data_IF_009256815038
#
_entry.id   IF_009256815038
#
_cell.length_a   1.000
_cell.length_b   1.000
_cell.length_c   1.000
_cell.angle_alpha   90.00
_cell.angle_beta   90.00
_cell.angle_gamma   90.00
#
_symmetry.space_group_name_H-M   'P 1'
#
loop_
_entity.id
_entity.type
_entity.pdbx_description
1 polymer ?
#
# COMPACT_ATOMS: atom_id res chain seq x y z
N UNK A 1 10.03 -13.34 -17.48
CA UNK A 1 8.51 -13.94 -16.88
C UNK A 1 7.56 -13.41 -16.76
N UNK A 2 7.17 -11.62 -17.26
CA UNK A 2 6.23 -11.29 -17.24
C UNK A 2 6.01 -10.68 -18.90
N UNK A 3 7.00 -10.71 -19.46
CA UNK A 3 6.67 -10.94 -21.07
C UNK A 3 6.28 -11.73 -21.95
N UNK A 4 5.02 -11.82 -22.86
CA UNK A 4 4.66 -12.99 -23.29
C UNK A 4 5.28 -13.72 -24.12
N UNK A 5 6.72 -12.94 -24.71
CA UNK A 5 7.51 -13.51 -25.70
C UNK A 5 8.26 -14.32 -25.15
N UNK A 6 8.51 -14.49 -23.66
CA UNK A 6 9.47 -14.88 -23.29
C UNK A 6 8.94 -16.80 -22.94
N UNK A 7 10.06 -17.63 -23.08
CA UNK A 7 9.77 -19.15 -22.93
C UNK A 7 9.44 -19.41 -21.51
N UNK A 8 10.06 -18.68 -20.84
CA UNK A 8 9.28 -18.75 -19.14
C UNK A 8 7.80 -17.69 -19.11
N UNK A 9 7.28 -17.20 -19.59
CA UNK A 9 6.20 -16.59 -19.31
C UNK A 9 5.11 -17.44 -18.68
N UNK A 10 4.72 -17.18 -17.47
CA UNK A 10 3.83 -17.99 -16.65
C UNK A 10 4.48 -18.92 -15.67
N UNK A 11 5.54 -19.27 -16.04
CA UNK A 11 6.23 -20.39 -15.38
C UNK A 11 6.21 -19.49 -13.78
N UNK A 12 5.71 -19.95 -12.67
CA UNK A 12 6.03 -19.66 -11.30
C UNK A 12 7.63 -20.09 -10.74
N UNK A 13 8.28 -18.89 -10.32
CA UNK A 13 9.30 -19.26 -9.42
C UNK A 13 8.31 -19.53 -7.52
N UNK A 14 9.25 -19.97 -7.22
CA UNK A 14 8.79 -20.33 -5.48
C UNK A 14 8.74 -18.76 -4.64
N UNK A 15 8.33 -18.73 -4.49
CA UNK A 15 8.20 -17.47 -3.42
C UNK A 15 9.50 -17.49 -2.47
N UNK A 16 9.77 -17.92 -2.28
CA UNK A 16 11.08 -18.60 -0.86
C UNK A 16 12.39 -18.44 -2.27
N UNK A 17 12.01 -18.67 -2.98
CA UNK A 17 13.12 -18.58 -4.57
C UNK A 17 13.66 -16.93 -4.77
N UNK A 18 12.28 -15.96 -4.46
CA UNK A 18 12.48 -14.94 -5.41
C UNK A 18 12.66 -13.85 -3.71
N UNK A 19 12.92 -14.57 -2.71
CA UNK A 19 12.63 -13.79 -1.50
C UNK A 19 14.19 -14.16 -0.99
N UNK A 20 14.70 -15.15 -1.35
CA UNK A 20 16.24 -15.81 -1.47
C UNK A 20 17.14 -14.91 -2.32
N UNK A 21 16.46 -14.63 -3.70
CA UNK A 21 17.31 -13.91 -4.46
C UNK A 21 17.32 -11.63 -4.70
N UNK A 22 16.21 -11.42 -3.12
CA UNK A 22 16.18 -10.17 -3.60
C UNK A 22 16.33 -10.42 -1.52
N UNK A 23 17.08 -11.06 -0.97
CA UNK A 23 17.39 -11.21 0.25
C UNK A 23 18.60 -10.12 0.62
N UNK A 24 18.68 -9.31 1.27
CA UNK A 24 20.36 -8.20 1.89
C UNK A 24 20.92 -9.61 2.11
N UNK A 25 22.49 -9.58 1.39
CA UNK A 25 23.22 -10.33 1.66
C UNK A 25 23.52 -10.55 2.93
N UNK A 26 24.21 -11.86 3.31
CA UNK A 26 24.57 -12.75 4.79
C UNK A 26 25.07 -11.50 5.62
N UNK A 27 26.08 -10.87 5.09
CA UNK A 27 26.79 -9.79 5.78
C UNK A 27 25.84 -8.26 6.30
N UNK A 28 25.55 -7.81 5.19
CA UNK A 28 24.57 -6.73 5.88
C UNK A 28 23.30 -7.39 6.87
N UNK A 29 22.78 -8.30 7.31
CA UNK A 29 22.14 -8.57 7.62
C UNK A 29 22.54 -9.30 9.25
N UNK A 30 23.73 -9.64 9.36
CA UNK A 30 24.55 -9.69 10.29
C UNK A 30 25.23 -8.37 10.76
N UNK A 31 25.27 -7.40 10.44
CA UNK A 31 26.02 -6.08 10.71
C UNK A 31 24.88 -5.43 11.82
N UNK A 32 23.51 -5.40 10.78
CA UNK A 32 22.37 -4.93 11.57
C UNK A 32 22.02 -5.26 12.75
N UNK A 33 22.32 -7.01 12.75
CA UNK A 33 21.56 -7.33 14.17
C UNK A 33 22.71 -7.09 15.12
N UNK A 34 24.09 -7.38 14.94
CA UNK A 34 25.15 -6.76 16.14
C UNK A 34 25.25 -5.54 16.28
N UNK A 35 24.61 -4.25 15.29
CA UNK A 35 24.72 -3.17 15.54
C UNK A 35 23.24 -3.75 16.73
N UNK A 36 21.85 -4.13 16.38
CA UNK A 36 20.89 -4.08 17.41
C UNK A 36 21.48 -4.99 18.59
N UNK A 37 22.13 -5.85 18.65
CA UNK A 37 22.59 -6.65 19.72
C UNK A 37 23.23 -5.33 20.89
N UNK A 38 24.45 -4.57 19.87
CA UNK A 38 25.15 -3.49 20.94
C UNK A 38 24.69 -2.20 21.10
N UNK A 39 23.12 -2.10 20.45
CA UNK A 39 21.62 -1.50 21.22
C UNK A 39 21.26 -1.57 22.22
N UNK A 40 21.36 -3.28 22.97
CA UNK A 40 20.85 -4.34 23.57
C UNK A 40 19.38 -4.31 23.70
N UNK A 41 18.46 -3.78 22.25
CA UNK A 41 16.99 -4.51 22.13
C UNK A 41 17.15 -5.75 21.84
N UNK A 42 16.00 -6.27 22.64
CA UNK A 42 15.39 -7.57 21.98
C UNK A 42 14.86 -7.63 20.37
N UNK A 43 15.51 -8.51 20.33
CA UNK A 43 15.32 -8.81 18.64
C UNK A 43 13.91 -10.11 18.71
N UNK A 44 12.57 -9.48 18.58
CA UNK A 44 11.49 -10.76 18.87
C UNK A 44 11.29 -11.11 17.41
N UNK A 45 11.26 -11.64 16.64
CA UNK A 45 10.59 -12.27 15.65
C UNK A 45 11.68 -12.08 14.11
N UNK A 46 12.28 -12.83 13.76
CA UNK A 46 12.72 -12.87 12.49
C UNK A 46 11.65 -13.67 12.25
N UNK A 47 10.53 -12.63 11.01
CA UNK A 47 9.64 -13.59 10.09
C UNK A 47 10.37 -14.10 8.87
N UNK A 48 10.89 -15.71 8.70
CA UNK A 48 11.26 -16.87 8.23
C UNK A 48 11.22 -16.04 6.79
N UNK A 49 10.77 -14.73 6.29
CA UNK A 49 10.05 -14.81 5.01
C UNK A 49 10.76 -13.52 4.38
N UNK A 50 11.46 -12.35 5.05
CA UNK A 50 11.12 -11.16 4.46
C UNK A 50 12.44 -10.18 5.08
N UNK A 51 13.12 -9.33 3.99
CA UNK A 51 14.16 -8.57 4.12
C UNK A 51 14.18 -7.39 4.73
N UNK A 52 13.22 -7.75 5.93
CA UNK A 52 12.87 -6.50 7.00
C UNK A 52 13.43 -7.22 8.76
N UNK A 53 13.96 -6.34 9.63
CA UNK A 53 14.02 -6.94 10.81
C UNK A 53 13.54 -5.81 11.50
N UNK A 54 12.14 -6.18 12.38
CA UNK A 54 11.19 -5.51 13.05
C UNK A 54 11.67 -6.12 14.63
N UNK A 55 11.59 -4.68 15.35
CA UNK A 55 11.66 -5.16 16.86
C UNK A 55 11.22 -4.21 17.67
N UNK A 56 11.03 -4.64 19.10
CA UNK A 56 9.97 -3.66 20.31
C UNK A 56 10.97 -2.86 21.00
N UNK A 57 11.33 -1.40 21.70
CA UNK A 57 12.22 -1.27 21.93
C UNK A 57 11.49 0.07 22.83
N UNK A 58 11.57 0.25 24.00
CA UNK A 58 11.33 1.52 24.75
C UNK A 58 11.38 2.79 24.08
N UNK A 59 10.78 4.00 24.11
CA UNK A 59 11.49 5.11 23.68
C UNK A 59 12.11 5.78 23.49
N UNK A 60 12.88 5.98 25.21
CA UNK A 60 13.98 6.07 24.93
C UNK A 60 15.00 5.31 24.37
N UNK A 61 15.13 4.00 24.09
CA UNK A 61 16.21 3.18 23.24
C UNK A 61 16.20 3.63 21.95
N UNK A 62 15.01 3.88 21.37
CA UNK A 62 14.70 4.06 20.02
C UNK A 62 15.18 5.34 19.90
N UNK A 63 15.26 6.41 20.67
CA UNK A 63 15.91 7.88 20.56
C UNK A 63 17.33 8.09 20.52
N UNK A 64 17.76 7.12 21.69
CA UNK A 64 19.57 6.82 21.24
C UNK A 64 19.88 6.43 19.90
N UNK A 65 19.17 5.08 19.49
CA UNK A 65 19.63 4.49 18.22
C UNK A 65 19.04 5.20 17.52
N UNK A 66 18.21 6.01 17.03
CA UNK A 66 17.97 6.47 15.74
C UNK A 66 18.39 8.57 15.70
N UNK A 67 19.44 8.80 17.19
CA UNK A 67 19.47 10.14 17.24
C UNK A 67 18.40 10.84 17.21
N UNK A 68 17.19 10.69 17.40
CA UNK A 68 16.13 11.04 17.21
C UNK A 68 15.07 11.51 18.68
N UNK A 69 14.08 12.30 18.68
CA UNK A 69 12.98 12.69 19.58
C UNK A 69 11.95 12.04 19.36
N UNK A 70 11.35 11.12 19.82
CA UNK A 70 9.61 10.65 19.53
C UNK A 70 9.21 11.53 20.45
N UNK A 71 7.45 11.85 19.95
CA UNK A 71 6.60 13.12 20.58
C UNK A 71 5.52 12.52 20.75
N UNK A 72 4.14 12.88 20.93
CA UNK A 72 2.99 12.00 21.16
C UNK A 72 2.29 13.33 20.45
N UNK A 73 1.33 12.86 19.25
CA UNK A 73 0.77 13.48 18.24
C UNK A 73 -0.66 12.85 18.92
N UNK A 74 -1.29 13.86 18.83
CA UNK A 74 -3.20 13.44 18.33
C UNK A 74 -3.08 14.45 17.28
N UNK A 75 -4.30 13.14 16.61
CA UNK A 75 -4.97 13.64 15.24
C UNK A 75 -6.08 14.24 15.62
N UNK A 76 -6.78 15.87 15.39
CA UNK A 76 -7.27 16.63 15.56
C UNK A 76 -8.43 15.77 15.17
N UNK A 77 -8.63 15.44 14.16
CA UNK A 77 -10.43 15.00 13.79
C UNK A 77 -10.51 13.96 14.82
N UNK A 78 -9.59 12.14 14.56
CA UNK A 78 -10.32 11.42 14.65
C UNK A 78 -9.61 11.07 16.36
N UNK A 79 -9.09 12.07 17.33
CA UNK A 79 -8.94 12.09 18.29
C UNK A 79 -7.55 10.52 18.60
N UNK A 80 -7.20 9.73 17.23
CA UNK A 80 -6.35 9.09 17.39
C UNK A 80 -4.43 9.59 18.14
N UNK A 81 -4.50 8.79 19.12
CA UNK A 81 -2.90 9.57 19.49
C UNK A 81 -1.89 8.41 18.66
N UNK A 82 -0.85 8.81 18.05
CA UNK A 82 0.35 8.57 17.57
C UNK A 82 2.13 8.83 18.36
N UNK A 83 2.67 7.91 18.18
CA UNK A 83 4.22 8.27 18.64
C UNK A 83 4.65 8.49 17.62
N UNK A 84 5.16 9.19 16.83
CA UNK A 84 5.94 9.79 15.87
C UNK A 84 7.13 10.36 15.95
N UNK A 85 8.05 10.76 15.02
CA UNK A 85 9.41 11.75 15.15
C UNK A 85 9.56 12.83 13.75
N UNK A 86 10.20 13.85 14.08
CA UNK A 86 10.06 14.53 12.71
C UNK A 86 11.56 14.64 12.32
N UNK A 87 12.48 14.02 12.71
CA UNK A 87 13.70 13.63 11.87
C UNK A 87 14.34 12.26 12.90
N UNK A 88 15.40 11.82 11.77
CA UNK A 88 16.07 11.05 12.78
C UNK A 88 17.64 10.71 11.76
N UNK A 89 18.08 10.00 12.41
CA UNK A 89 19.82 9.80 11.86
C UNK A 89 20.49 8.39 11.92
N UNK A 90 20.43 7.50 10.93
CA UNK A 90 21.14 6.55 10.83
C UNK A 90 22.94 6.57 9.97
N UNK A 91 23.17 5.85 10.60
CA UNK A 91 24.97 5.37 10.25
C UNK A 91 24.80 5.39 8.98
N UNK A 92 25.70 6.37 8.06
CA UNK A 92 25.89 6.55 6.95
C UNK A 92 26.71 5.37 6.08
N UNK A 93 25.96 4.74 5.01
CA UNK A 93 26.77 3.80 4.05
C UNK A 93 25.96 3.74 2.90
N UNK A 94 26.66 4.50 1.83
CA UNK A 94 26.70 3.89 0.27
C UNK A 94 25.52 3.95 -0.44
N UNK A 95 25.34 4.56 -1.15
CA UNK A 95 24.26 4.17 -2.59
C UNK A 95 25.13 3.95 -3.56
N UNK A 96 24.25 3.60 -4.33
CA UNK A 96 24.64 3.60 -6.09
C UNK A 96 23.37 4.10 -6.58
N UNK A 97 23.44 3.74 -8.05
CA UNK A 97 22.52 5.36 -8.92
C UNK A 97 21.19 4.91 -9.62
N UNK A 98 20.90 5.82 -10.08
CA UNK A 98 19.38 6.27 -10.68
C UNK A 98 19.57 5.84 -12.06
N UNK A 99 18.40 4.99 -13.07
CA UNK A 99 17.92 5.35 -14.11
C UNK A 99 17.09 5.77 -14.30
N UNK A 100 16.30 6.44 -15.75
CA UNK A 100 15.38 7.40 -15.92
C UNK A 100 14.10 6.86 -16.40
N UNK A 101 12.99 7.55 -16.37
CA UNK A 101 11.75 7.14 -16.85
C UNK A 101 11.35 7.59 -18.40
N UNK A 102 10.59 7.19 -19.54
CA UNK A 102 10.24 7.31 -20.93
C UNK A 102 8.67 8.29 -20.69
N UNK A 103 8.10 9.27 -21.34
CA UNK A 103 6.86 9.37 -21.24
C UNK A 103 5.76 9.25 -22.23
N UNK A 104 4.20 8.27 -22.71
CA UNK A 104 3.46 8.18 -23.21
C UNK A 104 2.74 9.09 -23.39
N UNK A 105 2.00 9.25 -24.35
CA UNK A 105 1.17 10.03 -25.42
C UNK A 105 -0.55 9.94 -25.11
N UNK A 106 -1.24 10.99 -25.06
CA UNK A 106 -2.58 11.42 -24.57
C UNK A 106 -3.72 11.32 -25.96
N UNK A 107 -4.00 10.04 -26.64
CA UNK A 107 -4.15 10.56 -27.76
C UNK A 107 -5.63 10.14 -28.27
N UNK A 108 -6.55 9.42 -27.27
CA UNK A 108 -7.78 8.59 -27.85
C UNK A 108 -8.95 9.21 -26.26
N UNK A 109 -9.26 10.11 -25.85
CA UNK A 109 -9.98 10.01 -24.78
C UNK A 109 -10.94 11.40 -25.02
N UNK A 110 -11.46 11.22 -25.91
CA UNK A 110 -12.85 12.31 -26.00
C UNK A 110 -14.00 11.47 -26.19
N UNK A 111 -14.76 11.29 -24.58
CA UNK A 111 -15.67 10.69 -24.48
C UNK A 111 -16.53 12.22 -23.65
N UNK A 112 -17.64 12.17 -24.35
CA UNK A 112 -18.96 13.00 -24.29
C UNK A 112 -19.16 13.47 -22.93
N UNK A 113 -18.60 14.63 -22.22
CA UNK A 113 -18.46 14.75 -20.69
C UNK A 113 -19.94 15.17 -19.71
N UNK A 114 -20.60 14.56 -20.81
CA UNK A 114 -22.71 15.03 -20.05
C UNK A 114 -23.20 13.96 -19.25
N UNK A 115 -22.65 12.75 -19.32
CA UNK A 115 -23.30 11.37 -19.08
C UNK A 115 -22.39 10.86 -17.54
N UNK A 116 -23.53 10.92 -16.66
CA UNK A 116 -22.49 10.45 -15.24
C UNK A 116 -21.99 8.65 -15.81
N UNK A 117 -21.06 8.65 -15.62
CA UNK A 117 -20.35 7.06 -15.70
C UNK A 117 -20.57 6.37 -14.88
N UNK A 118 -21.75 5.20 -14.96
CA UNK A 118 -21.85 4.21 -13.64
C UNK A 118 -21.17 2.91 -13.70
N UNK A 119 -21.01 2.20 -12.73
CA UNK A 119 -20.46 0.84 -13.08
C UNK A 119 -21.40 -0.15 -14.17
N UNK A 120 -22.46 -0.25 -13.81
CA UNK A 120 -23.30 -0.68 -15.44
C UNK A 120 -22.47 -0.43 -16.09
N UNK A 121 -22.71 1.24 -16.90
CA UNK A 121 -21.91 1.38 -18.19
C UNK A 121 -20.83 0.73 -18.57
N UNK A 122 -19.72 0.83 -17.25
CA UNK A 122 -18.47 0.38 -17.40
C UNK A 122 -18.57 -1.05 -17.99
N UNK A 123 -19.03 -1.72 -17.17
CA UNK A 123 -19.24 -3.25 -17.43
C UNK A 123 -19.73 -3.53 -18.79
N UNK A 124 -20.61 -2.89 -19.54
CA UNK A 124 -20.84 -3.13 -20.75
C UNK A 124 -20.01 -2.69 -21.68
N UNK A 125 -18.95 -2.20 -21.44
CA UNK A 125 -18.07 -1.62 -22.25
C UNK A 125 -16.46 -2.75 -22.26
N UNK A 126 -16.93 -3.61 -20.91
CA UNK A 126 -16.02 -4.77 -20.76
C UNK A 126 -16.64 -5.95 -21.12
N UNK A 127 -15.77 -7.02 -22.09
CA UNK A 127 -16.35 -7.89 -22.75
C UNK A 127 -16.04 -9.82 -21.54
N UNK A 128 -15.48 -8.84 -20.30
CA UNK A 128 -14.99 -10.12 -19.87
C UNK A 128 -15.37 -10.33 -18.37
N UNK A 129 -15.84 -11.67 -17.96
CA UNK A 129 -16.34 -12.15 -16.67
C UNK A 129 -15.20 -12.38 -15.77
N UNK A 130 -15.88 -11.24 -14.61
CA UNK A 130 -14.65 -11.86 -13.51
C UNK A 130 -14.58 -13.12 -12.99
N UNK A 131 -13.55 -13.79 -12.35
CA UNK A 131 -13.29 -14.71 -11.69
C UNK A 131 -13.64 -14.55 -10.19
N UNK A 132 -14.64 -14.84 -9.80
CA UNK A 132 -15.06 -14.43 -8.47
C UNK A 132 -14.67 -15.01 -7.30
N UNK A 133 -13.68 -16.05 -7.96
CA UNK A 133 -12.44 -17.11 -6.79
C UNK A 133 -11.36 -16.23 -6.33
N UNK A 134 -10.94 -15.18 -7.37
CA UNK A 134 -10.01 -14.45 -6.97
C UNK A 134 -10.40 -13.12 -6.06
N UNK A 135 -9.41 -13.39 -5.13
CA UNK A 135 -9.93 -11.68 -3.92
C UNK A 135 -9.09 -10.74 -5.06
N UNK A 136 -9.96 -9.54 -4.95
CA UNK A 136 -9.64 -7.88 -5.12
C UNK A 136 -9.17 -7.19 -3.76
N UNK A 137 -8.21 -6.55 -4.04
CA UNK A 137 -7.81 -6.04 -3.04
C UNK A 137 -7.85 -4.50 -3.05
N UNK A 138 -8.37 -3.88 -2.78
CA UNK A 138 -8.60 -2.07 -2.67
C UNK A 138 -8.12 -1.35 -1.41
N UNK A 139 -6.79 -0.98 -1.59
CA UNK A 139 -5.61 0.10 -0.50
C UNK A 139 -6.44 1.30 -0.02
N UNK A 140 -6.26 1.05 1.22
CA UNK A 140 -7.22 2.08 1.68
C UNK A 140 -6.33 2.86 2.50
N UNK A 141 -5.71 4.81 2.93
CA UNK A 141 -4.61 5.15 3.05
C UNK A 141 -5.70 6.50 3.53
N UNK A 142 -4.78 7.25 4.53
CA UNK A 142 -5.07 9.15 5.34
C UNK A 142 -6.68 8.91 5.91
N UNK A 143 -7.22 7.44 6.77
CA UNK A 143 -8.02 7.97 7.38
C UNK A 143 -8.94 7.97 6.50
N UNK A 144 -9.25 7.32 5.08
CA UNK A 144 -11.04 7.20 4.61
C UNK A 144 -11.40 6.07 4.68
N UNK A 145 -12.38 5.67 4.72
CA UNK A 145 -12.94 4.39 5.17
C UNK A 145 -14.36 4.44 4.56
N UNK A 146 -14.78 2.92 3.44
CA UNK A 146 -15.78 2.78 2.90
C UNK A 146 -17.41 2.77 4.19
N UNK A 147 -18.26 2.97 3.99
CA UNK A 147 -19.16 2.53 4.94
C UNK A 147 -20.29 1.50 4.19
N UNK A 148 -20.77 0.76 4.97
CA UNK A 148 -21.58 -0.55 4.53
C UNK A 148 -22.84 0.02 4.26
N UNK A 149 -23.47 0.58 5.17
CA UNK A 149 -24.80 1.35 4.65
C UNK A 149 -24.89 2.39 2.95
N UNK A 150 -23.85 3.23 2.81
CA UNK A 150 -23.30 3.67 1.45
C UNK A 150 -23.19 2.58 0.66
N UNK A 151 -22.39 1.36 0.51
CA UNK A 151 -22.39 0.43 0.03
C UNK A 151 -23.01 -0.16 -0.75
N UNK A 152 -24.08 -0.86 0.27
CA UNK A 152 -24.93 -1.06 -0.43
C UNK A 152 -26.32 -0.04 -0.77
N UNK A 153 -26.54 0.79 -0.57
CA UNK A 153 -27.44 1.67 -1.20
C UNK A 153 -26.42 2.18 -3.11
N UNK A 154 -24.91 2.18 -2.92
CA UNK A 154 -24.55 2.12 -4.48
C UNK A 154 -24.88 0.83 -5.50
N UNK A 155 -24.89 -0.16 -4.66
CA UNK A 155 -25.68 -1.29 -5.26
C UNK A 155 -26.63 -0.99 -5.81
N UNK A 156 -27.64 -0.71 -5.00
CA UNK A 156 -28.84 -0.76 -5.16
C UNK A 156 -29.29 0.24 -6.44
N UNK A 157 -28.23 1.08 -6.50
CA UNK A 157 -28.55 2.52 -7.16
C UNK A 157 -28.07 2.33 -9.01
N UNK A 158 -26.64 1.80 -8.50
CA UNK A 158 -26.12 1.13 -9.65
C UNK A 158 -25.68 0.16 -10.64
N UNK A 159 -25.85 -0.95 -9.71
CA UNK A 159 -25.21 -2.07 -9.52
C UNK A 159 -26.70 -3.13 -9.64
N UNK A 160 -27.70 -2.80 -9.29
CA UNK A 160 -29.05 -3.72 -9.37
C UNK A 160 -29.47 -4.71 -9.58
N UNK A 161 -28.14 -5.24 -10.87
CA UNK A 161 -28.31 -6.79 -11.41
C UNK A 161 -27.35 -7.65 -10.92
N UNK A 162 -27.00 -7.01 -9.79
CA UNK A 162 -25.42 -7.86 -8.84
C UNK A 162 -25.99 -8.42 -7.39
N UNK A 163 -25.66 -9.74 -7.01
CA UNK A 163 -26.74 -10.29 -6.06
C UNK A 163 -25.91 -9.12 -5.18
N UNK A 164 -26.94 -9.33 -4.32
CA UNK A 164 -26.67 -8.23 -2.74
C UNK A 164 -24.92 -9.19 -2.05
N UNK A 165 -23.93 -8.12 -1.96
CA UNK A 165 -22.96 -8.88 -1.76
C UNK A 165 -22.42 -6.98 -0.56
N UNK A 166 -21.21 -8.32 -0.05
CA UNK A 166 -20.58 -7.59 1.07
C UNK A 166 -18.45 -7.14 0.64
N UNK A 167 -17.88 -6.19 1.46
CA UNK A 167 -16.67 -6.19 1.11
C UNK A 167 -15.81 -6.36 2.52
N UNK A 168 -15.05 -6.96 2.59
CA UNK A 168 -14.16 -7.17 4.31
C UNK A 168 -13.39 -6.11 4.39
N UNK A 169 -13.24 -5.71 5.49
CA UNK A 169 -11.68 -5.07 5.98
C UNK A 169 -10.87 -5.99 6.42
N UNK A 170 -9.44 -5.73 6.16
CA UNK A 170 -8.54 -5.81 6.78
C UNK A 170 -7.79 -4.60 7.48
N UNK A 171 -7.73 -4.51 8.87
CA UNK A 171 -6.89 -3.34 9.44
C UNK A 171 -5.25 -3.65 9.85
N UNK A 172 -4.87 -2.76 8.90
CA UNK A 172 -2.52 -2.95 9.05
C UNK A 172 -2.21 -1.53 9.47
N UNK A 173 -1.83 -2.14 10.81
CA UNK A 173 -0.39 -0.85 11.71
C UNK A 173 -1.56 -0.58 12.59
N UNK A 174 -2.77 -0.53 12.92
CA UNK A 174 -3.89 -0.31 13.76
C UNK A 174 -4.78 0.57 12.75
N UNK A 175 -5.30 0.85 11.80
CA UNK A 175 -5.83 1.04 10.64
C UNK A 175 -7.27 1.19 11.56
N UNK A 176 -8.43 1.93 11.26
CA UNK A 176 -9.43 2.04 11.58
C UNK A 176 -10.66 1.26 10.59
N UNK A 177 -12.18 1.60 11.08
CA UNK A 177 -12.57 1.05 10.09
C UNK A 177 -13.80 1.76 10.59
N UNK A 178 -14.45 3.60 10.46
CA UNK A 178 -14.97 4.20 11.31
C UNK A 178 -16.30 4.05 10.18
N UNK A 179 -17.26 3.66 10.61
CA UNK A 179 -18.35 3.04 10.15
C UNK A 179 -20.06 4.66 10.67
N UNK A 180 -19.19 5.53 11.29
CA UNK A 180 -20.68 6.75 11.62
C UNK A 180 -19.46 7.91 12.08
N UNK A 181 -18.27 8.37 11.12
CA UNK A 181 -17.72 9.45 11.33
C UNK A 181 -18.66 10.41 10.81
N UNK A 182 -18.08 11.67 10.97
CA UNK A 182 -19.34 13.27 10.75
C UNK A 182 -18.52 13.61 9.54
N UNK A 183 -17.24 12.85 8.91
CA UNK A 183 -16.51 13.41 7.67
C UNK A 183 -17.13 12.41 6.74
N UNK A 184 -17.36 13.00 5.38
CA UNK A 184 -17.58 11.96 3.96
C UNK A 184 -16.10 11.48 3.74
N UNK A 185 -15.95 10.08 3.10
CA UNK A 185 -15.04 9.69 2.69
C UNK A 185 -15.58 9.33 1.29
N UNK A 186 -15.05 10.09 0.62
CA UNK A 186 -15.19 10.39 -1.13
C UNK A 186 -14.24 9.02 -1.41
N UNK A 187 -13.32 9.13 -1.55
CA UNK A 187 -11.79 8.34 -1.87
C UNK A 187 -12.11 6.99 -1.50
N UNK A 188 -12.31 6.11 -0.77
CA UNK A 188 -12.85 4.86 -0.42
C UNK A 188 -13.96 4.35 -0.72
N UNK A 189 -14.95 5.59 -0.93
CA UNK A 189 -16.06 4.78 -1.22
C UNK A 189 -16.18 5.08 -2.45
N UNK A 190 -15.63 5.92 -3.23
CA UNK A 190 -15.77 5.66 -5.01
C UNK A 190 -14.76 4.20 -5.18
N UNK A 191 -13.65 4.13 -4.74
CA UNK A 191 -13.07 2.88 -4.73
C UNK A 191 -13.52 1.75 -4.61
N UNK A 192 -14.29 1.30 -3.64
CA UNK A 192 -15.07 0.35 -3.51
C UNK A 192 -16.15 0.05 -3.77
N UNK A 193 -17.04 1.06 -4.15
CA UNK A 193 -18.13 0.75 -4.71
C UNK A 193 -18.00 0.66 -6.39
N UNK A 194 -17.42 1.30 -6.82
CA UNK A 194 -16.51 1.25 -8.21
C UNK A 194 -15.64 -0.79 -8.72
N UNK A 195 -15.15 -0.83 -7.66
CA UNK A 195 -14.41 -1.91 -8.11
C UNK A 195 -15.03 -3.29 -7.78
N UNK A 196 -15.89 -3.26 -6.49
CA UNK A 196 -17.02 -4.37 -6.32
C UNK A 196 -17.93 -4.79 -7.78
N UNK A 197 -18.35 -3.16 -7.72
CA UNK A 197 -19.57 -3.31 -8.83
C UNK A 197 -19.24 -4.07 -10.16
N UNK A 198 -17.65 -3.46 -10.60
CA UNK A 198 -17.40 -4.13 -12.04
C UNK A 198 -16.79 -4.99 -11.78
N UNK A 199 -16.20 -5.58 -10.75
CA UNK A 199 -15.72 -7.18 -10.17
C UNK A 199 -16.57 -7.91 -9.84
N UNK A 200 -18.02 -8.30 -9.79
CA UNK A 200 -19.19 -8.76 -8.69
C UNK A 200 -18.71 -9.77 -7.91
N UNK A 201 -17.81 -9.41 -7.24
CA UNK A 201 -16.55 -10.18 -6.56
C UNK A 201 -17.29 -9.98 -5.07
N UNK A 202 -17.62 -11.37 -4.22
CA UNK A 202 -17.72 -10.98 -2.80
C UNK A 202 -16.15 -11.32 -2.00
N UNK A 203 -15.47 -11.67 -2.94
CA UNK A 203 -13.97 -11.55 -1.98
C UNK A 203 -13.16 -9.52 -2.44
N UNK A 204 -14.01 -9.13 -2.03
CA UNK A 204 -13.74 -7.80 -2.61
C UNK A 204 -13.07 -7.39 -0.80
N UNK A 205 -11.73 -6.88 -0.59
CA UNK A 205 -11.03 -6.66 0.61
C UNK A 205 -10.72 -5.33 0.78
N UNK A 206 -10.97 -4.76 1.75
CA UNK A 206 -10.61 -3.04 2.00
C UNK A 206 -9.27 -3.37 2.82
N UNK A 207 -8.18 -2.81 2.35
CA UNK A 207 -6.72 -2.97 3.35
C UNK A 207 -6.69 -1.48 4.18
N UNK A 208 -7.49 -1.35 5.16
CA UNK A 208 -7.42 -0.03 5.64
C UNK A 208 -5.90 -0.04 6.45
N UNK A 209 -4.95 0.83 6.16
CA UNK A 209 -3.42 0.79 6.40
C UNK A 209 -3.07 2.47 7.41
N UNK A 210 -2.86 2.29 8.84
CA UNK A 210 -2.79 3.64 9.36
C UNK A 210 -1.65 4.27 9.34
N UNK A 211 -1.35 5.04 9.23
CA UNK A 211 0.02 6.04 9.53
C UNK A 211 0.10 6.76 8.35
N UNK A 212 1.24 7.19 8.58
CA UNK A 212 1.97 8.09 7.12
C UNK A 212 3.06 7.74 6.27
N UNK A 213 3.34 8.08 5.52
CA UNK A 213 4.62 7.59 4.83
C UNK A 213 5.82 8.83 4.69
N UNK A 214 6.86 9.14 4.82
CA UNK A 214 7.54 10.46 4.45
C UNK A 214 7.95 10.98 4.13
N UNK A 215 8.02 12.26 4.31
CA UNK A 215 8.14 13.61 3.48
C UNK A 215 9.14 14.54 3.57
N UNK A 216 10.05 14.60 2.59
CA UNK A 216 11.17 15.37 2.46
C UNK A 216 10.31 16.79 2.13
N UNK A 217 10.57 17.84 3.45
CA UNK A 217 10.61 19.17 3.59
C UNK A 217 11.32 20.07 2.77
N UNK A 218 11.04 21.03 2.04
CA UNK A 218 11.39 22.17 1.68
C UNK A 218 12.09 22.95 2.56
N UNK A 219 13.00 23.47 1.75
CA UNK A 219 13.78 24.85 2.04
C UNK A 219 13.06 26.25 2.96
N UNK A 220 12.73 26.59 3.61
CA UNK A 220 11.31 27.89 4.28
C UNK A 220 10.02 26.56 4.48
N UNK A 221 10.28 25.77 4.80
CA UNK A 221 9.37 24.77 5.71
C UNK A 221 9.79 24.25 6.67
N UNK A 222 8.58 24.56 7.53
CA UNK A 222 8.65 24.59 9.25
C UNK A 222 8.89 23.44 10.22
N UNK A 223 8.54 22.16 8.94
CA UNK A 223 8.49 20.48 9.39
C UNK A 223 7.60 20.47 10.68
N UNK A 224 6.45 20.93 11.16
CA UNK A 224 5.91 21.61 11.72
C UNK A 224 4.12 20.50 11.16
N UNK A 225 4.06 20.35 9.58
CA UNK A 225 3.21 19.83 9.24
C UNK A 225 2.78 17.92 9.27
N UNK A 226 2.07 17.81 9.68
CA UNK A 226 1.78 15.85 9.32
C UNK A 226 1.78 16.03 8.06
N UNK A 227 2.60 15.06 8.27
CA UNK A 227 2.82 14.16 6.47
C UNK A 227 1.60 13.70 6.16
N UNK A 228 0.98 14.31 4.79
CA UNK A 228 -0.44 13.88 4.51
C UNK A 228 0.21 12.56 3.24
N UNK A 229 1.07 11.95 3.56
CA UNK A 229 1.82 10.79 2.30
C UNK A 229 1.26 9.19 2.83
N UNK A 230 0.76 8.98 2.05
CA UNK A 230 0.50 7.04 1.84
C UNK A 230 1.47 6.13 2.90
N UNK A 231 1.25 5.61 3.61
CA UNK A 231 2.47 4.47 4.25
C UNK A 231 2.44 2.93 3.50
N UNK A 232 2.73 3.56 2.24
CA UNK A 232 2.95 2.09 1.62
C UNK A 232 3.83 0.82 2.19
N UNK A 233 4.82 1.18 2.87
CA UNK A 233 5.40 0.14 3.03
C UNK A 233 4.96 -0.55 4.03
N UNK A 234 4.57 -0.33 5.04
CA UNK A 234 2.91 -0.39 6.07
C UNK A 234 2.11 -1.63 5.15
N UNK A 235 1.38 -1.50 4.10
CA UNK A 235 1.13 -2.35 3.60
C UNK A 235 1.43 -3.20 2.71
N UNK A 236 2.76 -3.18 2.09
CA UNK A 236 3.19 -4.22 1.22
C UNK A 236 3.83 -5.25 2.14
N UNK A 237 4.51 -5.11 3.63
CA UNK A 237 5.17 -5.62 4.67
C UNK A 237 4.03 -6.59 4.94
N UNK A 238 2.78 -6.31 5.21
CA UNK A 238 1.39 -7.01 5.49
C UNK A 238 1.04 -8.25 4.79
N UNK A 239 1.09 -7.49 3.03
CA UNK A 239 0.97 -8.64 1.96
C UNK A 239 1.65 -9.18 1.87
N UNK A 240 3.09 -8.57 2.29
CA UNK A 240 4.09 -10.00 2.05
C UNK A 240 4.25 -10.90 3.02
N UNK A 241 4.10 -10.49 4.50
CA UNK A 241 3.88 -11.55 5.08
C UNK A 241 2.43 -12.60 4.84
N UNK A 242 1.61 -12.06 4.03
CA UNK A 242 0.18 -13.23 4.03
C UNK A 242 1.10 -14.60 3.24
N UNK A 243 0.10 -15.84 3.52
CA UNK A 243 0.71 -16.65 2.94
C UNK A 243 -0.05 -16.21 1.70
N UNK A 244 -0.04 -17.54 0.55
CA UNK A 244 -0.49 -17.31 -0.88
C UNK A 244 -1.54 -17.51 -1.87
N UNK A 245 -2.55 -18.39 -0.86
CA UNK A 245 -3.93 -18.21 -0.74
C UNK A 245 -5.00 -16.80 -0.09
N UNK A 246 -4.06 -16.01 0.46
CA UNK A 246 -4.62 -15.12 1.79
C UNK A 246 -3.99 -13.78 0.25
N UNK A 247 -3.82 -13.98 -0.84
CA UNK A 247 -3.02 -12.81 -1.36
C UNK A 247 -4.17 -12.37 -2.06
N UNK A 248 -4.05 -11.16 -2.58
CA UNK A 248 -5.23 -10.69 -3.19
C UNK A 248 -4.52 -11.07 -4.54
N UNK A 249 -5.50 -11.54 -6.07
CA UNK A 249 -5.14 -11.41 -6.94
C UNK A 249 -4.66 -10.39 -7.46
N UNK A 250 -5.56 -9.14 -7.47
CA UNK A 250 -5.54 -7.51 -7.72
C UNK A 250 -5.22 -6.78 -6.69
N UNK A 251 -4.34 -5.98 -6.68
CA UNK A 251 -4.49 -4.71 -6.10
C UNK A 251 -4.80 -3.41 -6.43
N UNK A 252 -5.56 -3.11 -6.68
CA UNK A 252 -5.95 -1.77 -6.79
C UNK A 252 -5.64 -0.80 -5.52
N UNK A 253 -5.09 0.32 -6.00
CA UNK A 253 -4.78 1.51 -5.39
C UNK A 253 -4.57 2.54 -6.27
N UNK A 254 -5.46 3.57 -5.66
CA UNK A 254 -6.31 5.13 -6.49
C UNK A 254 -5.02 6.23 -5.68
N UNK A 255 -4.80 6.21 -4.89
CA UNK A 255 -3.71 6.88 -3.70
C UNK A 255 -2.77 7.25 -4.69
N UNK A 256 -1.62 8.06 -4.65
CA UNK A 256 -0.40 8.55 -5.34
C UNK A 256 0.14 9.87 -4.85
N UNK A 257 1.76 9.94 -4.87
CA UNK A 257 2.58 10.65 -3.95
C UNK A 257 3.19 11.19 -5.20
N UNK A 258 3.74 12.63 -5.03
CA UNK A 258 4.56 13.56 -6.18
C UNK A 258 6.05 13.06 -5.23
N UNK A 259 6.48 12.28 -6.71
CA UNK A 259 8.18 11.43 -6.35
C UNK A 259 8.80 12.51 -5.80
N UNK A 260 8.92 13.78 -6.02
CA UNK A 260 9.69 14.53 -5.71
C UNK A 260 9.96 15.00 -3.57
N UNK A 261 8.58 14.85 -3.26
CA UNK A 261 8.69 14.96 -1.50
C UNK A 261 8.66 13.55 -1.27
N UNK A 262 9.03 12.24 -1.98
CA UNK A 262 9.41 11.54 -0.58
C UNK A 262 10.88 10.73 -0.61
N UNK A 263 11.92 10.38 0.23
CA UNK A 263 12.85 10.08 0.57
C UNK A 263 13.07 8.82 -0.70
N UNK A 264 14.26 9.23 -1.37
CA UNK A 264 14.88 8.44 -2.14
C UNK A 264 14.79 6.76 -2.09
N UNK A 265 15.20 6.45 -0.56
CA UNK A 265 15.12 5.27 -0.22
C UNK A 265 13.70 4.95 0.46
N UNK A 266 12.77 5.45 0.31
CA UNK A 266 11.58 5.02 0.84
C UNK A 266 11.09 4.38 -0.69
N UNK A 267 11.33 5.45 -1.70
CA UNK A 267 10.81 5.27 -3.22
C UNK A 267 11.30 3.95 -3.79
N UNK A 268 12.81 3.76 -3.63
CA UNK A 268 13.65 2.56 -3.75
C UNK A 268 12.84 1.09 -3.37
N UNK A 269 12.73 1.40 -2.28
CA UNK A 269 12.39 0.33 -0.77
C UNK A 269 10.52 -0.39 -1.32
N UNK A 270 10.22 0.59 -1.85
CA UNK A 270 8.35 0.42 -2.18
C UNK A 270 8.91 -0.27 -3.58
N UNK A 271 9.36 0.39 -4.56
CA UNK A 271 9.87 -0.11 -5.76
C UNK A 271 9.89 -2.07 -5.84
N UNK A 272 10.83 -2.22 -4.97
CA UNK A 272 11.53 -3.83 -4.70
C UNK A 272 10.32 -3.97 -4.04
N UNK A 273 9.57 -3.68 -3.32
CA UNK A 273 8.33 -4.58 -2.66
C UNK A 273 6.91 -4.63 -3.74
N UNK A 274 7.29 -3.84 -4.62
CA UNK A 274 6.12 -3.96 -6.16
C UNK A 274 6.40 -5.15 -6.88
N UNK A 275 8.07 -5.40 -6.98
CA UNK A 275 8.96 -6.46 -7.42
C UNK A 275 8.51 -7.92 -7.13
N UNK A 276 8.86 -7.49 -5.98
CA UNK A 276 8.03 -8.57 -5.15
C UNK A 276 6.68 -9.51 -5.23
N UNK A 277 5.87 -8.66 -4.88
CA UNK A 277 4.44 -8.68 -4.81
C UNK A 277 4.28 -9.27 -6.72
N UNK A 278 4.09 -8.51 -7.42
CA UNK A 278 4.12 -8.64 -8.66
C UNK A 278 4.97 -9.88 -9.28
N UNK A 279 6.28 -10.85 -8.45
CA UNK A 279 6.84 -11.70 -8.99
C UNK A 279 5.96 -13.01 -9.14
N UNK A 280 6.37 -14.31 -9.89
CA UNK A 280 5.48 -15.15 -10.21
C UNK A 280 4.91 -15.93 -8.92
N UNK A 281 5.54 -15.72 -7.83
CA UNK A 281 5.37 -16.74 -6.47
C UNK A 281 4.46 -15.50 -5.39
N UNK A 282 4.25 -14.29 -6.03
CA UNK A 282 3.38 -13.62 -5.49
C UNK A 282 2.30 -12.88 -6.10
N UNK A 283 2.22 -13.03 -7.39
CA UNK A 283 1.28 -13.32 -8.32
C UNK A 283 0.12 -11.96 -8.40
N UNK A 284 0.64 -10.97 -7.66
CA UNK A 284 -0.28 -9.80 -7.60
C UNK A 284 0.08 -8.52 -9.01
N UNK A 285 -1.42 -8.43 -9.27
CA UNK A 285 -1.26 -7.88 -10.41
C UNK A 285 -1.76 -6.08 -9.41
N UNK A 286 -0.65 -5.10 -9.28
CA UNK A 286 -1.09 -4.21 -8.68
C UNK A 286 -0.99 -3.49 -9.69
N UNK A 287 -2.53 -2.38 -9.29
CA UNK A 287 -3.09 -1.19 -10.45
C UNK A 287 -2.41 0.04 -9.17
N UNK A 288 -2.44 0.82 -10.00
CA UNK A 288 -1.80 2.42 -9.60
C UNK A 288 -2.73 3.46 -9.90
N UNK A 289 -3.70 4.38 -9.74
CA UNK A 289 -4.01 5.63 -10.77
C UNK A 289 -2.67 6.40 -11.08
N UNK A 290 -2.62 7.15 -11.99
CA UNK A 290 -1.81 7.67 -12.66
C UNK A 290 -1.39 9.14 -11.87
N UNK A 291 -2.58 9.61 -11.02
CA UNK A 291 -2.61 11.26 -10.84
C UNK A 291 -3.75 11.37 -11.82
N UNK A 292 -4.81 12.80 -11.02
CA UNK A 292 -5.39 14.06 -12.01
C UNK A 292 -5.09 15.10 -11.82
N UNK A 293 -4.14 15.53 -12.08
CA UNK A 293 -3.31 16.92 -11.81
C UNK A 293 -2.99 16.98 -13.27
#
# INVERSE_FOLDING_TARGET
MSTSSNPEHGHQMSRDYISGFLHPSNVASREVLSWLETAQVSTTSFGSHASWITFTAPVSKAEKIYKTRFYTFEHKKSKAIVVRTLKYSLLSHTEPPLLGVVPATLADLVADCSVTITPHRLRSLSRTRPDSRKRLGISGFLDHYERYSGFHRSLDLYASSIPDTNFSVVLINGGLNLQNPLEISTEASLDIQYAAALADNPLTTFYSSAGRGPTIFGVGDDGSGESDHEPYLGQFRYLLDLPDDELPAVLSTSYGEVGQRVPETYAKTTCNMFAQLGAPGGGVSVIFSSGDS
#
